data_IF_357554797229
#
_entry.id   IF_357554797229
#
_cell.length_a   1.000
_cell.length_b   1.000
_cell.length_c   1.000
_cell.angle_alpha   90.00
_cell.angle_beta   90.00
_cell.angle_gamma   90.00
#
_symmetry.space_group_name_H-M   'P 1'
#
loop_
_entity.id
_entity.type
_entity.pdbx_description
1 polymer ?
#
# COMPACT_ATOMS: atom_id res chain seq x y z
N UNK A 1 -36.62 -14.65 -4.52
CA UNK A 1 -36.07 -13.33 -4.15
C UNK A 1 -34.21 -13.74 -4.51
N UNK A 2 -33.61 -12.90 -4.79
CA UNK A 2 -32.72 -12.86 -4.82
C UNK A 2 -31.74 -12.58 -3.88
N UNK A 3 -30.67 -13.16 -3.71
CA UNK A 3 -30.13 -13.33 -2.53
C UNK A 3 -28.28 -12.68 -2.58
N UNK A 4 -28.22 -11.94 -2.06
CA UNK A 4 -26.41 -11.68 -1.78
C UNK A 4 -26.01 -12.91 -0.79
N UNK A 5 -25.24 -13.61 -1.33
CA UNK A 5 -24.46 -14.15 -0.64
C UNK A 5 -22.82 -14.22 -0.46
N UNK A 6 -21.79 -14.42 -0.07
CA UNK A 6 -20.44 -14.72 0.31
C UNK A 6 -20.18 -15.05 -1.11
N UNK A 7 -20.38 -16.44 -1.45
CA UNK A 7 -19.89 -16.73 -3.09
C UNK A 7 -20.20 -16.11 -4.23
N UNK A 8 -21.35 -15.09 -4.18
CA UNK A 8 -21.66 -14.08 -5.06
C UNK A 8 -20.79 -12.95 -5.15
N UNK A 9 -20.38 -12.22 -3.93
CA UNK A 9 -19.50 -11.14 -3.95
C UNK A 9 -18.05 -11.98 -4.05
N UNK A 10 -17.42 -12.75 -3.76
CA UNK A 10 -16.03 -13.55 -3.85
C UNK A 10 -16.30 -13.63 -5.26
N UNK A 11 -17.23 -14.55 -6.04
CA UNK A 11 -16.95 -14.29 -7.82
C UNK A 11 -17.16 -12.66 -8.45
N UNK A 12 -17.45 -11.62 -8.10
CA UNK A 12 -17.43 -10.73 -8.72
C UNK A 12 -16.21 -9.45 -8.35
N UNK A 13 -15.91 -9.95 -7.01
CA UNK A 13 -14.66 -9.47 -6.77
C UNK A 13 -13.75 -10.12 -7.87
N UNK A 14 -13.59 -11.88 -7.51
CA UNK A 14 -12.95 -12.09 -8.68
C UNK A 14 -12.84 -12.11 -10.28
N UNK A 15 -13.79 -11.48 -10.75
CA UNK A 15 -14.42 -10.93 -12.19
C UNK A 15 -14.13 -9.73 -12.22
N UNK A 16 -13.39 -8.39 -11.32
CA UNK A 16 -12.65 -7.67 -11.15
C UNK A 16 -10.93 -8.24 -11.05
N UNK A 17 -10.55 -9.12 -10.88
CA UNK A 17 -9.32 -9.61 -10.97
C UNK A 17 -8.88 -9.21 -8.87
N UNK A 18 -9.57 -9.12 -8.36
CA UNK A 18 -9.57 -8.72 -6.68
C UNK A 18 -9.75 -10.17 -5.95
N UNK A 19 -8.70 -10.15 -5.20
CA UNK A 19 -8.83 -11.68 -4.54
C UNK A 19 -8.49 -11.36 -3.09
N UNK A 20 -8.76 -12.07 -1.42
CA UNK A 20 -8.66 -12.09 -0.23
C UNK A 20 -6.78 -12.00 -0.82
N UNK A 21 -6.53 -11.13 0.69
CA UNK A 21 -4.96 -10.79 0.76
C UNK A 21 -4.41 -11.82 0.99
N UNK A 22 -5.09 -13.07 1.53
CA UNK A 22 -4.29 -14.24 1.82
C UNK A 22 -3.81 -15.11 0.57
N UNK A 23 -4.37 -14.72 -0.65
CA UNK A 23 -4.23 -15.69 -2.11
C UNK A 23 -3.67 -14.83 -3.05
N UNK A 24 -2.44 -13.51 -2.41
CA UNK A 24 -1.83 -12.11 -3.51
C UNK A 24 -0.92 -12.38 -2.98
N UNK A 25 0.23 -12.20 -3.91
CA UNK A 25 1.83 -11.82 -3.85
C UNK A 25 1.74 -10.18 -3.23
N UNK A 26 2.57 -9.58 -3.02
CA UNK A 26 3.23 -8.06 -2.70
C UNK A 26 3.15 -7.73 -3.99
N UNK A 27 3.74 -8.60 -5.05
CA UNK A 27 3.69 -7.85 -6.49
C UNK A 27 2.16 -7.40 -7.38
N UNK A 28 1.70 -8.46 -7.16
CA UNK A 28 0.34 -8.37 -7.44
C UNK A 28 -0.99 -7.51 -6.61
N UNK A 29 -0.82 -7.63 -5.49
CA UNK A 29 -1.26 -6.08 -4.62
C UNK A 29 -1.15 -4.96 -5.30
N UNK A 30 0.52 -4.71 -5.06
CA UNK A 30 0.90 -3.25 -5.29
C UNK A 30 0.53 -2.76 -6.94
N UNK A 31 0.47 -3.67 -7.83
CA UNK A 31 -0.17 -3.74 -8.99
C UNK A 31 -1.75 -2.92 -9.22
N UNK A 32 -2.27 -3.55 -8.33
CA UNK A 32 -3.95 -3.24 -7.96
C UNK A 32 -3.90 -1.61 -7.52
N UNK A 33 -2.77 -1.62 -6.60
CA UNK A 33 -2.94 -0.47 -5.40
C UNK A 33 -2.35 0.95 -6.58
N UNK A 34 -1.36 0.67 -7.42
CA UNK A 34 -1.28 1.63 -8.56
C UNK A 34 -2.22 1.65 -9.63
N UNK A 35 -3.40 1.17 -9.95
CA UNK A 35 -4.38 1.12 -10.99
C UNK A 35 -5.48 1.67 -10.28
N UNK A 36 -5.60 1.69 -9.20
CA UNK A 36 -6.85 2.54 -7.84
C UNK A 36 -6.46 3.92 -7.37
N UNK A 37 -5.29 3.99 -7.09
CA UNK A 37 -5.05 5.31 -6.66
C UNK A 37 -3.83 6.12 -6.99
N UNK A 38 -3.32 5.67 -8.27
CA UNK A 38 -2.54 6.28 -9.40
C UNK A 38 -1.05 6.68 -9.14
N UNK A 39 -0.51 5.68 -7.88
CA UNK A 39 0.66 6.35 -7.31
C UNK A 39 1.68 5.77 -8.11
N UNK A 40 3.38 5.99 -8.33
CA UNK A 40 4.41 5.65 -8.53
C UNK A 40 5.12 5.29 -7.33
N UNK A 41 6.21 4.44 -7.73
CA UNK A 41 7.30 3.80 -6.75
C UNK A 41 8.65 4.31 -8.20
N UNK A 42 9.34 4.89 -7.75
CA UNK A 42 10.57 5.18 -8.76
C UNK A 42 11.86 4.76 -7.41
N UNK A 43 12.83 4.35 -8.66
CA UNK A 43 14.31 3.43 -7.85
C UNK A 43 15.69 4.83 -8.23
N UNK A 44 15.05 5.72 -8.83
CA UNK A 44 16.22 6.55 -8.68
C UNK A 44 15.68 8.18 -8.22
N UNK A 45 16.55 8.44 -7.31
CA UNK A 45 16.53 9.66 -6.81
C UNK A 45 16.01 10.93 -7.40
N UNK A 46 16.50 11.19 -8.08
CA UNK A 46 16.10 12.58 -9.12
C UNK A 46 14.86 12.21 -9.93
N UNK A 47 14.17 11.68 -9.51
CA UNK A 47 12.34 11.34 -10.58
C UNK A 47 11.53 12.03 -9.98
N UNK A 48 11.55 13.04 -9.41
CA UNK A 48 10.88 13.77 -8.98
C UNK A 48 9.75 13.17 -7.86
N UNK A 49 10.11 12.34 -6.83
CA UNK A 49 9.41 11.84 -5.55
C UNK A 49 9.37 12.94 -4.79
N UNK A 50 8.28 12.46 -4.06
CA UNK A 50 7.71 13.29 -3.11
C UNK A 50 7.67 12.71 -2.04
N UNK A 51 7.62 11.41 -1.48
CA UNK A 51 7.93 10.43 -0.68
C UNK A 51 9.05 10.14 -0.68
N UNK A 52 10.31 9.99 -0.02
CA UNK A 52 11.58 9.17 0.51
C UNK A 52 11.51 8.11 1.30
N UNK A 53 11.62 6.56 1.16
CA UNK A 53 11.77 5.45 1.66
C UNK A 53 13.37 5.16 1.75
N UNK A 54 14.97 5.51 2.40
CA UNK A 54 16.11 4.67 2.44
C UNK A 54 16.23 5.20 3.73
N UNK A 55 17.72 3.76 3.81
CA UNK A 55 18.09 3.84 5.51
C UNK A 55 19.59 4.23 4.97
N UNK A 56 20.32 4.40 6.17
CA UNK A 56 21.39 4.46 6.08
C UNK A 56 22.14 4.15 7.48
N UNK A 57 23.84 3.56 7.13
CA UNK A 57 24.54 3.24 8.28
C UNK A 57 25.22 4.67 8.99
N UNK A 58 24.90 4.50 10.25
CA UNK A 58 25.40 5.58 11.28
C UNK A 58 27.22 5.32 11.32
N UNK A 59 27.68 6.20 11.35
CA UNK A 59 29.08 6.30 11.80
C UNK A 59 29.55 5.31 12.79
N UNK A 60 28.78 4.93 13.81
CA UNK A 60 29.55 4.24 14.59
C UNK A 60 28.41 2.70 14.34
N UNK A 61 28.18 2.54 13.60
CA UNK A 61 27.79 1.44 13.02
C UNK A 61 26.40 0.68 13.24
N UNK A 62 25.20 2.04 13.75
CA UNK A 62 24.18 1.18 13.73
C UNK A 62 23.56 1.81 12.33
N UNK A 63 22.25 1.38 11.52
CA UNK A 63 21.08 1.70 10.78
C UNK A 63 20.06 2.89 11.43
N UNK A 64 19.79 3.40 10.16
CA UNK A 64 18.82 4.43 10.63
C UNK A 64 17.80 4.30 9.12
N UNK A 65 16.38 4.08 9.72
CA UNK A 65 15.83 4.67 8.82
C UNK A 65 14.96 5.74 8.63
N UNK A 66 14.96 5.93 7.19
CA UNK A 66 14.32 7.51 6.72
C UNK A 66 12.96 7.76 6.20
N UNK A 67 11.79 8.34 6.24
CA UNK A 67 10.75 8.33 5.21
C UNK A 67 10.33 10.04 5.56
N UNK A 68 10.76 10.78 4.57
CA UNK A 68 10.62 11.72 4.54
C UNK A 68 10.03 12.63 3.15
N UNK A 69 8.98 13.26 3.60
CA UNK A 69 8.67 14.37 2.06
C UNK A 69 9.99 15.56 1.73
N UNK A 70 10.91 15.97 2.36
CA UNK A 70 11.71 16.38 2.13
C UNK A 70 13.76 15.63 1.95
N UNK A 71 13.69 14.89 0.85
CA UNK A 71 15.46 14.21 0.52
C UNK A 71 16.20 14.88 1.24
N UNK A 72 16.42 16.23 1.03
CA UNK A 72 17.48 17.18 1.66
C UNK A 72 17.46 17.63 3.05
N UNK A 73 16.50 17.64 3.49
CA UNK A 73 16.27 17.93 5.29
C UNK A 73 15.07 17.39 5.66
N UNK A 74 15.53 15.54 6.22
CA UNK A 74 14.51 14.64 6.67
C UNK A 74 14.58 15.60 8.14
N UNK A 75 13.33 16.07 9.01
CA UNK A 75 12.99 15.98 10.67
C UNK A 75 13.68 14.97 10.99
N UNK A 76 14.76 14.61 12.15
CA UNK A 76 14.80 13.83 12.62
C UNK A 76 14.35 13.07 13.63
N UNK A 77 13.31 14.28 14.26
CA UNK A 77 12.47 13.74 15.60
C UNK A 77 10.63 12.63 14.70
N UNK A 78 10.71 13.03 13.32
CA UNK A 78 9.84 12.38 12.78
C UNK A 78 9.73 11.61 11.88
N UNK A 79 10.89 11.55 10.70
CA UNK A 79 11.32 10.78 9.85
C UNK A 79 11.98 9.84 9.79
N UNK A 80 12.85 10.11 10.53
CA UNK A 80 14.11 8.91 10.96
C UNK A 80 13.48 8.27 11.91
N UNK A 81 13.80 6.78 12.16
CA UNK A 81 13.05 5.79 12.50
C UNK A 81 14.56 4.88 13.46
N UNK A 82 14.65 4.23 14.11
CA UNK A 82 15.48 3.74 14.94
C UNK A 82 15.46 2.63 15.17
N UNK A 83 14.32 2.13 14.23
CA UNK A 83 13.74 0.65 14.08
C UNK A 83 12.67 0.47 12.54
N UNK A 84 13.27 -0.90 12.14
CA UNK A 84 13.07 -1.15 10.92
C UNK A 84 11.72 -1.45 10.78
N UNK A 85 10.89 -1.75 11.47
CA UNK A 85 9.31 -2.30 11.93
C UNK A 85 8.41 -0.98 11.45
N UNK A 86 8.52 0.43 11.99
CA UNK A 86 8.05 1.30 12.01
C UNK A 86 7.99 2.30 10.40
N UNK A 87 8.81 2.43 10.08
CA UNK A 87 9.08 3.56 8.72
C UNK A 87 8.28 3.55 7.56
N UNK A 88 7.70 2.08 7.52
CA UNK A 88 6.72 2.28 6.33
C UNK A 88 5.41 3.30 7.14
N UNK A 89 4.78 3.64 8.10
CA UNK A 89 3.73 3.90 9.00
C UNK A 89 3.33 5.19 7.68
N UNK A 90 4.29 5.95 7.22
CA UNK A 90 3.77 6.93 6.09
C UNK A 90 3.50 6.63 4.62
N UNK A 91 4.19 5.27 3.98
CA UNK A 91 3.20 5.01 2.87
C UNK A 91 2.31 4.61 2.66
N UNK A 92 1.28 4.24 3.70
CA UNK A 92 -0.16 3.96 2.97
C UNK A 92 -1.26 5.73 2.76
N UNK A 93 -0.56 6.53 2.99
CA UNK A 93 -0.78 8.08 2.82
C UNK A 93 0.01 8.51 1.79
N UNK A 94 0.88 8.33 1.52
CA UNK A 94 1.78 8.22 -0.03
C UNK A 94 1.04 7.88 -0.97
N UNK A 95 0.60 6.75 -1.00
CA UNK A 95 -0.38 5.67 -1.74
C UNK A 95 -1.85 6.43 -2.14
N UNK A 96 -2.93 6.47 -0.94
CA UNK A 96 -3.86 7.09 -1.22
C UNK A 96 -3.76 8.47 -1.24
N UNK A 97 -2.56 9.02 -1.67
CA UNK A 97 -2.41 10.79 -2.13
C UNK A 97 -2.12 10.40 -3.73
N UNK A 98 -1.52 9.01 -4.19
CA UNK A 98 -1.36 9.33 -5.48
C UNK A 98 0.15 9.41 -5.78
N UNK A 99 1.16 9.84 -4.66
CA UNK A 99 2.71 10.24 -5.11
C UNK A 99 3.12 9.60 -5.53
N UNK A 100 3.86 10.22 -6.57
CA UNK A 100 5.58 9.30 -6.62
C UNK A 100 6.55 9.71 -5.35
N UNK A 101 6.97 7.94 -5.30
CA UNK A 101 7.29 7.61 -4.17
C UNK A 101 8.67 6.84 -4.13
N UNK A 102 9.73 7.76 -3.73
CA UNK A 102 11.28 6.83 -3.85
C UNK A 102 11.30 5.99 -2.86
N UNK A 103 11.53 4.64 -3.09
CA UNK A 103 12.18 3.50 -2.29
C UNK A 103 13.23 2.73 -2.59
N UNK A 104 14.55 2.82 -1.52
CA UNK A 104 15.34 1.84 -1.78
C UNK A 104 14.64 0.22 -2.27
N UNK A 105 15.64 -0.16 -3.39
CA UNK A 105 14.93 -1.34 -3.55
C UNK A 105 15.18 -2.58 -2.89
N UNK A 106 16.45 -2.78 -1.97
CA UNK A 106 16.36 -3.43 -0.94
C UNK A 106 15.26 -3.43 0.20
N UNK A 107 14.88 -2.52 0.29
CA UNK A 107 13.49 -2.40 1.34
C UNK A 107 12.48 -2.73 0.83
N UNK A 108 12.19 -2.70 -0.08
CA UNK A 108 10.60 -3.96 -0.86
C UNK A 108 11.22 -4.83 -0.51
N UNK A 109 11.83 -5.76 -0.22
CA UNK A 109 11.91 -7.09 0.22
C UNK A 109 11.91 -7.49 1.73
N UNK A 110 11.66 -6.56 2.39
CA UNK A 110 11.76 -6.44 3.65
C UNK A 110 9.90 -6.41 4.34
N UNK A 111 10.01 -7.05 5.39
CA UNK A 111 8.86 -8.12 6.05
C UNK A 111 7.87 -6.53 6.46
N UNK A 112 8.50 -4.72 6.74
CA UNK A 112 7.47 -4.17 7.15
C UNK A 112 7.10 -2.97 5.84
N UNK A 113 7.79 -3.13 4.36
CA UNK A 113 7.05 -2.95 3.43
C UNK A 113 6.31 -3.77 2.86
N UNK A 114 6.11 -4.87 3.09
CA UNK A 114 4.76 -6.09 2.53
C UNK A 114 3.89 -6.17 3.63
N UNK A 115 4.19 -5.56 5.14
CA UNK A 115 2.64 -5.63 5.31
C UNK A 115 1.83 -4.18 5.44
N UNK A 116 2.48 -3.05 5.07
CA UNK A 116 2.17 -1.76 4.51
C UNK A 116 1.33 -1.86 3.15
N UNK A 117 1.92 -2.57 2.25
CA UNK A 117 1.07 -3.05 1.00
C UNK A 117 -0.33 -4.12 1.44
N UNK A 118 -0.37 -4.98 2.37
CA UNK A 118 -0.85 -5.56 2.77
C UNK A 118 -1.99 -4.99 3.44
N UNK A 119 -1.95 -3.80 4.23
CA UNK A 119 -2.59 -3.08 5.01
C UNK A 119 -3.44 -2.42 3.93
N UNK A 120 -3.10 -1.29 3.31
CA UNK A 120 -3.21 -1.07 2.10
C UNK A 120 -4.16 -1.63 1.24
N UNK A 121 -3.99 -3.24 0.98
CA UNK A 121 -4.83 -3.77 -0.03
C UNK A 121 -6.22 -4.54 0.45
N UNK A 122 -5.72 -4.80 1.95
CA UNK A 122 -6.92 -5.44 2.65
C UNK A 122 -8.50 -4.35 2.85
N UNK A 123 -7.77 -2.70 3.20
CA UNK A 123 -8.29 -1.74 3.07
C UNK A 123 -9.20 -1.28 1.47
N UNK A 124 -8.84 -1.90 0.19
CA UNK A 124 -9.15 -1.72 -0.82
C UNK A 124 -10.18 -2.95 -1.27
N UNK A 125 -9.82 -3.84 -0.50
CA UNK A 125 -10.43 -5.57 -0.75
C UNK A 125 -11.80 -5.05 -0.21
N UNK A 126 -12.06 -4.96 1.25
CA UNK A 126 -13.09 -4.26 1.77
C UNK A 126 -13.82 -3.50 1.73
N UNK A 127 -13.50 -2.30 0.80
CA UNK A 127 -14.14 -0.89 0.06
C UNK A 127 -15.09 -1.28 -1.17
N UNK A 128 -13.67 -3.01 -2.37
CA UNK A 128 -14.98 -3.17 -3.16
C UNK A 128 -16.04 -3.92 -2.83
N UNK A 129 -15.54 -5.30 -2.04
CA UNK A 129 -16.41 -5.91 -1.33
C UNK A 129 -17.87 -4.95 -1.04
N UNK A 130 -17.77 -3.60 -0.16
CA UNK A 130 -19.24 -2.65 -0.10
C UNK A 130 -19.54 -2.10 -1.64
N UNK A 131 -19.08 -1.71 -2.50
CA UNK A 131 -19.34 -1.43 -3.61
C UNK A 131 -20.02 -2.38 -3.87
N UNK A 132 -19.48 -3.59 -4.05
CA UNK A 132 -20.02 -5.33 -4.64
C UNK A 132 -22.05 -5.13 -3.98
N UNK A 133 -21.67 -5.01 -2.25
CA UNK A 133 -22.97 -5.57 -1.92
C UNK A 133 -24.10 -4.28 -2.33
N UNK A 134 -23.60 -3.14 -2.27
CA UNK A 134 -24.34 -1.67 -2.88
C UNK A 134 -24.82 -2.00 -4.03
N UNK A 135 -24.24 -2.36 -5.11
CA UNK A 135 -24.79 -2.58 -6.63
C UNK A 135 -25.69 -3.87 -6.48
N UNK A 136 -25.53 -4.94 -5.49
CA UNK A 136 -26.44 -5.55 -5.44
C UNK A 136 -27.61 -5.34 -5.43
N UNK A 137 -28.03 -4.90 -4.17
CA UNK A 137 -28.77 -3.72 -3.13
C UNK A 137 -30.01 -3.43 -4.39
N UNK A 138 -29.23 -2.37 -4.82
CA UNK A 138 -29.70 -1.47 -6.69
C UNK A 138 -30.18 -2.72 -7.05
N UNK A 139 -29.88 -3.74 -7.98
CA UNK A 139 -30.75 -4.86 -8.43
C UNK A 139 -31.32 -5.58 -8.09
N UNK A 140 -32.24 -5.23 -6.18
CA UNK A 140 -33.22 -5.98 -5.69
C UNK A 140 -32.95 -7.13 -5.49
N UNK A 141 -31.26 -7.15 -5.33
CA UNK A 141 -30.89 -8.71 -4.13
C UNK A 141 -31.02 -8.21 -2.58
N UNK A 142 -31.82 -8.77 -1.72
CA UNK A 142 -31.83 -9.09 -0.19
C UNK A 142 -30.98 -9.81 0.35
N UNK A 143 -30.10 -9.42 1.94
CA UNK A 143 -29.84 -10.52 2.51
C UNK A 143 -30.74 -11.75 2.91
#
# INVERSE_FOLDING_TARGET
MKKITDELIDNKLKEQGILHVSNMDQDEMLVKLQAEYDFDIVHEWNQGAQMYFYFESTADGYEVYIASENDSNPYIGQDVYYYESDWFEKLPDAIYDGLTIYIDENAMGEGPFTYAIEEVYEELYETKQTEIINELKDKGYEH
#
